data_IF_892241816902
#
_entry.id   IF_892241816902
#
_cell.length_a   1.000
_cell.length_b   1.000
_cell.length_c   1.000
_cell.angle_alpha   90.00
_cell.angle_beta   90.00
_cell.angle_gamma   90.00
#
_symmetry.space_group_name_H-M   'P 1'
#
loop_
_entity.id
_entity.type
_entity.pdbx_description
1 polymer ?
#
# COMPACT_ATOMS: atom_id res chain seq x y z
N UNK A 1 -5.43 -8.24 19.39
CA UNK A 1 -5.57 -7.47 18.58
C UNK A 1 -5.96 -5.68 19.01
N UNK A 2 -5.20 -5.01 19.04
CA UNK A 2 -5.17 -3.31 19.50
C UNK A 2 -5.22 -2.50 18.36
N UNK A 3 -6.34 -2.08 17.78
CA UNK A 3 -6.34 -1.12 16.36
C UNK A 3 -6.44 0.36 17.26
N UNK A 4 -5.62 1.25 16.73
CA UNK A 4 -5.92 2.61 17.66
C UNK A 4 -7.68 2.72 17.35
N UNK A 5 -8.34 4.42 18.30
CA UNK A 5 -10.01 4.16 18.54
C UNK A 5 -10.00 5.03 17.11
N UNK A 6 -9.32 5.58 16.72
CA UNK A 6 -9.46 6.49 15.14
C UNK A 6 -9.76 5.22 14.44
N UNK A 7 -9.46 4.08 13.96
CA UNK A 7 -9.69 3.28 13.19
C UNK A 7 -10.81 2.30 13.44
N UNK A 8 -10.50 1.92 15.05
CA UNK A 8 -11.63 0.99 15.50
C UNK A 8 -13.05 1.36 15.46
N UNK A 9 -12.78 2.85 15.61
CA UNK A 9 -14.75 3.68 15.23
C UNK A 9 -14.88 3.89 14.38
N UNK A 10 -13.96 3.85 12.81
CA UNK A 10 -14.48 4.48 11.37
C UNK A 10 -14.48 3.06 10.62
N UNK A 11 -13.78 2.60 10.70
CA UNK A 11 -13.90 1.33 9.54
C UNK A 11 -14.79 0.41 9.70
N UNK A 12 -15.49 0.37 8.56
CA UNK A 12 -16.46 -0.76 8.30
C UNK A 12 -15.88 -2.29 7.89
N UNK A 13 -14.64 -2.05 6.94
CA UNK A 13 -13.73 -3.03 7.01
C UNK A 13 -12.03 -3.27 7.47
N UNK A 14 -11.55 -3.79 7.89
CA UNK A 14 -9.92 -3.91 8.43
C UNK A 14 -9.59 -3.59 6.96
N UNK A 15 -9.23 -2.66 6.26
CA UNK A 15 -9.02 -2.63 4.80
C UNK A 15 -7.94 -1.48 4.69
N UNK A 16 -6.91 -1.21 4.32
CA UNK A 16 -6.04 0.09 3.97
C UNK A 16 -5.63 -0.15 2.37
N UNK A 17 -6.66 1.04 1.38
CA UNK A 17 -6.10 0.43 0.07
C UNK A 17 -4.50 1.68 0.01
N UNK A 18 -3.76 0.82 -0.26
CA UNK A 18 -2.47 1.15 -0.49
C UNK A 18 -2.23 2.36 -0.77
N UNK A 19 -1.09 3.33 -0.93
CA UNK A 19 -0.52 4.10 -1.33
C UNK A 19 -0.17 3.86 -2.73
N UNK A 20 -0.44 4.07 -3.96
CA UNK A 20 0.03 3.81 -4.95
C UNK A 20 0.29 4.92 -6.42
N UNK A 21 1.81 5.14 -6.59
CA UNK A 21 2.78 5.63 -7.63
C UNK A 21 1.94 6.53 -8.84
N UNK A 22 1.69 7.29 -9.04
CA UNK A 22 0.76 7.73 -10.49
C UNK A 22 -0.65 6.93 -9.95
N UNK A 23 -0.87 6.40 -9.29
CA UNK A 23 -2.53 5.48 -9.36
C UNK A 23 -3.59 6.36 -7.96
N UNK A 24 -2.62 6.48 -7.36
CA UNK A 24 -4.13 7.15 -5.95
C UNK A 24 -4.26 8.47 -6.54
N UNK A 25 -5.47 9.30 -6.06
CA UNK A 25 -5.50 10.39 -6.39
C UNK A 25 -7.14 10.68 -5.08
N UNK A 26 -7.40 12.07 -4.95
CA UNK A 26 -8.56 12.24 -4.29
C UNK A 26 -9.58 11.83 -4.47
N UNK A 27 -9.83 11.31 -5.44
CA UNK A 27 -11.62 10.87 -6.05
C UNK A 27 -11.27 9.30 -5.75
N UNK A 28 -10.14 9.02 -5.56
CA UNK A 28 -10.05 7.30 -5.08
C UNK A 28 -10.18 7.05 -3.53
N UNK A 29 -8.95 8.13 -2.90
CA UNK A 29 -8.99 8.55 -1.31
C UNK A 29 -10.60 8.79 -0.51
N UNK A 30 -11.52 9.45 -1.33
CA UNK A 30 -12.53 9.97 -0.79
C UNK A 30 -13.71 8.76 -0.82
N UNK A 31 -13.73 7.96 -2.21
CA UNK A 31 -14.06 6.97 -2.04
C UNK A 31 -13.92 5.47 -1.04
N UNK A 32 -12.84 5.38 -1.30
CA UNK A 32 -12.81 4.59 0.11
C UNK A 32 -13.07 5.03 1.46
N UNK A 33 -12.28 6.14 1.79
CA UNK A 33 -12.87 6.46 3.27
C UNK A 33 -14.52 6.76 3.64
N UNK A 34 -15.06 7.05 2.20
CA UNK A 34 -16.77 7.03 2.09
C UNK A 34 -17.50 5.52 2.36
N UNK A 35 -16.80 4.88 2.30
CA UNK A 35 -16.81 3.50 2.49
C UNK A 35 -16.61 2.90 3.43
N UNK A 36 -15.87 3.21 4.73
CA UNK A 36 -15.52 3.13 5.52
C UNK A 36 -14.19 1.97 5.57
N UNK A 37 -13.39 2.62 4.83
CA UNK A 37 -11.81 1.99 4.34
C UNK A 37 -10.45 3.15 4.21
N UNK A 38 -9.76 2.48 4.68
CA UNK A 38 -8.57 3.58 4.51
C UNK A 38 -8.15 3.96 3.23
N UNK A 39 -8.56 4.98 2.88
CA UNK A 39 -7.93 5.67 1.39
C UNK A 39 -6.32 6.38 1.49
N UNK A 40 -5.71 5.81 0.70
CA UNK A 40 -4.42 6.76 0.58
C UNK A 40 -3.65 6.52 -0.47
N UNK A 41 -2.69 7.54 -0.23
CA UNK A 41 -2.22 8.66 -1.63
C UNK A 41 -0.74 8.83 -1.50
N UNK A 42 0.37 8.34 -2.23
CA UNK A 42 1.86 9.14 -2.22
C UNK A 42 2.07 10.71 -2.23
N UNK A 43 2.30 11.64 -0.92
CA UNK A 43 3.00 12.57 -1.61
C UNK A 43 3.44 13.19 -2.96
N UNK A 44 4.26 12.12 -3.44
CA UNK A 44 4.90 12.43 -4.74
C UNK A 44 4.05 12.19 -5.85
N UNK A 45 2.68 11.85 -5.80
CA UNK A 45 2.22 11.97 -6.88
C UNK A 45 1.85 13.25 -7.47
N UNK A 46 2.22 13.81 -6.85
CA UNK A 46 2.05 15.70 -7.22
C UNK A 46 3.67 15.89 -7.53
N UNK A 47 3.97 17.09 -7.91
CA UNK A 47 5.27 17.34 -8.87
C UNK A 47 5.73 18.28 -8.04
N UNK A 48 5.18 19.02 -7.13
CA UNK A 48 5.43 20.27 -6.32
C UNK A 48 4.54 19.97 -4.81
N UNK A 49 5.14 20.17 -3.88
CA UNK A 49 4.38 20.12 -2.53
C UNK A 49 2.94 21.16 -2.52
N UNK A 50 3.31 22.09 -3.70
CA UNK A 50 1.72 22.97 -3.69
C UNK A 50 0.92 22.28 -3.94
N UNK A 51 1.05 21.27 -4.82
CA UNK A 51 -0.16 20.27 -5.59
C UNK A 51 -0.29 19.40 -4.71
N UNK A 52 0.23 18.52 -3.82
CA UNK A 52 0.04 17.91 -2.44
C UNK A 52 -0.82 18.44 -1.39
N UNK A 53 -0.31 19.78 -1.12
CA UNK A 53 -0.69 20.86 -0.53
C UNK A 53 -2.78 20.77 -0.81
N UNK A 54 -2.45 20.89 -2.23
CA UNK A 54 -4.02 21.58 -2.94
C UNK A 54 -4.95 19.83 -3.00
N UNK A 55 -4.43 18.76 -3.08
CA UNK A 55 -4.97 17.80 -2.22
C UNK A 55 -5.51 17.16 -1.44
N UNK A 56 -4.43 16.98 -0.30
CA UNK A 56 -4.83 17.67 1.38
C UNK A 56 -6.49 18.43 1.22
N UNK A 57 -6.33 19.68 0.69
CA UNK A 57 -7.86 20.86 0.87
C UNK A 57 -8.60 19.73 0.00
N UNK A 58 -8.76 19.72 -1.13
CA UNK A 58 -9.70 18.49 -1.62
C UNK A 58 -10.26 17.58 -0.31
N UNK A 59 -9.32 16.56 -0.27
CA UNK A 59 -9.59 15.28 0.53
C UNK A 59 -10.40 16.03 1.69
N UNK A 60 -9.88 17.13 2.78
CA UNK A 60 -10.32 17.42 3.55
C UNK A 60 -11.80 18.18 3.42
N UNK A 61 -12.07 19.04 2.60
CA UNK A 61 -13.46 19.49 1.68
C UNK A 61 -14.05 18.57 1.83
N UNK A 62 -13.94 17.32 0.96
CA UNK A 62 -14.59 16.09 0.48
C UNK A 62 -15.29 15.23 1.83
N UNK A 63 -14.57 14.58 2.90
CA UNK A 63 -14.41 14.37 4.00
C UNK A 63 -15.15 15.33 4.57
N UNK A 64 -15.18 16.34 5.03
CA UNK A 64 -16.02 17.40 5.89
C UNK A 64 -17.66 16.94 5.17
N UNK A 65 -17.97 16.88 4.40
CA UNK A 65 -19.09 16.64 3.74
C UNK A 65 -20.11 15.14 4.40
N UNK A 66 -19.05 14.11 5.15
CA UNK A 66 -19.38 13.07 5.03
C UNK A 66 -19.58 13.05 6.58
N UNK A 67 -20.85 11.87 6.42
CA UNK A 67 -20.94 11.74 8.18
C UNK A 67 -20.04 10.09 8.80
N UNK A 68 -19.05 10.35 9.81
CA UNK A 68 -18.17 9.87 10.39
C UNK A 68 -17.17 9.11 8.99
N UNK A 69 -16.35 9.77 8.34
CA UNK A 69 -15.77 8.86 6.93
C UNK A 69 -14.68 8.58 7.64
N UNK A 70 -13.71 6.74 7.41
CA UNK A 70 -12.40 6.43 7.41
C UNK A 70 -11.73 7.29 7.46
N UNK A 71 -10.35 7.48 8.24
CA UNK A 71 -9.14 8.03 8.37
C UNK A 71 -8.69 8.03 6.96
N UNK A 72 -8.00 8.95 6.43
CA UNK A 72 -6.82 8.54 5.18
C UNK A 72 -5.58 8.87 5.46
N UNK A 73 -5.01 8.21 4.58
CA UNK A 73 -3.63 8.35 4.46
C UNK A 73 -2.41 8.89 3.78
N UNK A 74 -1.43 9.16 3.79
CA UNK A 74 -0.27 9.85 3.02
C UNK A 74 0.85 9.17 3.18
N UNK A 75 1.47 8.81 1.91
CA UNK A 75 2.70 8.01 2.02
C UNK A 75 3.86 9.23 2.03
N UNK A 76 5.00 8.66 2.53
CA UNK A 76 5.94 9.86 2.56
C UNK A 76 7.37 8.83 2.41
N UNK A 77 8.14 9.09 1.39
CA UNK A 77 9.03 8.32 0.79
C UNK A 77 10.62 8.89 1.98
N UNK A 78 10.42 8.35 3.01
CA UNK A 78 12.52 8.63 4.14
C UNK A 78 13.02 8.14 3.19
N UNK A 79 13.81 8.50 1.94
CA UNK A 79 15.41 8.48 1.72
C UNK A 79 15.98 9.87 1.53
N UNK A 80 17.28 9.82 1.58
CA UNK A 80 18.08 11.10 1.20
C UNK A 80 17.68 11.69 -0.20
N UNK A 81 17.21 10.91 -1.61
CA UNK A 81 17.17 11.64 -2.29
C UNK A 81 15.95 11.98 -2.69
N UNK A 82 14.54 11.98 -1.82
CA UNK A 82 13.42 12.76 -1.51
C UNK A 82 14.36 14.49 -0.93
N UNK A 83 13.75 15.37 -1.77
CA UNK A 83 14.59 16.49 -1.50
C UNK A 83 13.32 17.38 -0.86
N UNK A 84 11.90 16.98 -1.24
CA UNK A 84 10.90 17.29 -0.59
C UNK A 84 10.38 16.82 0.76
N UNK A 85 10.73 15.78 1.70
CA UNK A 85 10.62 15.08 2.58
C UNK A 85 10.44 16.14 3.45
N UNK A 86 11.01 17.22 4.09
CA UNK A 86 10.94 18.04 4.97
C UNK A 86 9.59 19.01 4.72
N UNK A 87 9.73 19.32 3.43
CA UNK A 87 8.02 20.15 3.36
C UNK A 87 7.19 19.27 3.05
N UNK A 88 6.83 18.47 2.53
CA UNK A 88 5.92 17.45 2.57
C UNK A 88 5.74 16.96 4.02
N UNK A 89 6.40 16.72 5.37
CA UNK A 89 6.57 16.61 6.72
C UNK A 89 5.54 17.72 6.64
N UNK A 90 6.00 18.88 6.55
CA UNK A 90 6.10 20.39 7.29
C UNK A 90 4.18 20.35 6.74
N UNK A 91 4.08 19.85 5.66
CA UNK A 91 2.49 19.92 4.73
C UNK A 91 1.74 19.42 5.95
N UNK A 92 1.72 17.77 6.00
CA UNK A 92 1.48 17.03 7.08
C UNK A 92 0.86 17.65 8.49
N UNK A 93 2.50 18.50 9.07
CA UNK A 93 1.66 18.56 10.36
C UNK A 93 0.69 19.66 10.06
N UNK A 94 1.10 20.90 9.21
CA UNK A 94 0.28 21.68 9.13
C UNK A 94 -1.24 21.35 9.19
N UNK A 95 -1.89 20.43 8.31
CA UNK A 95 -2.69 19.42 8.06
C UNK A 95 -3.15 18.22 8.97
N UNK A 96 -2.90 18.01 9.77
CA UNK A 96 -2.69 17.00 11.33
C UNK A 96 -3.35 15.51 10.19
N UNK A 97 -2.25 15.55 8.92
CA UNK A 97 -2.73 14.69 8.48
C UNK A 97 -3.09 13.02 9.31
N UNK A 98 -4.11 12.34 9.04
CA UNK A 98 -4.42 11.14 10.55
C UNK A 98 -3.79 10.18 10.37
N UNK A 99 -2.84 9.71 9.20
CA UNK A 99 -2.02 8.23 9.20
C UNK A 99 -1.32 8.78 8.15
N UNK A 100 0.49 8.49 8.51
CA UNK A 100 1.51 9.12 7.67
C UNK A 100 2.17 7.56 7.44
N UNK A 101 1.93 7.22 5.77
CA UNK A 101 2.73 5.50 5.90
C UNK A 101 4.29 6.28 5.38
N UNK A 102 4.91 5.67 6.24
CA UNK A 102 6.70 5.85 5.84
C UNK A 102 7.03 4.56 4.88
N UNK A 103 7.76 4.78 4.15
CA UNK A 103 8.57 3.92 3.20
C UNK A 103 10.25 3.97 2.93
N UNK A 104 11.05 2.89 2.46
CA UNK A 104 12.04 3.03 2.74
C UNK A 104 13.17 3.91 3.94
N UNK A 105 12.70 4.18 4.94
CA UNK A 105 12.82 4.59 6.24
C UNK A 105 12.45 4.33 7.44
N UNK A 106 12.31 4.27 8.37
CA UNK A 106 12.04 4.81 10.11
C UNK A 106 12.78 5.60 10.34
N UNK A 107 12.26 7.11 10.30
CA UNK A 107 12.89 8.14 11.27
C UNK A 107 11.96 8.76 12.74
N UNK A 108 13.04 8.32 13.52
CA UNK A 108 12.59 9.11 14.69
C UNK A 108 11.73 10.57 15.13
N UNK A 109 12.32 11.46 14.44
CA UNK A 109 12.09 12.91 14.23
C UNK A 109 10.92 12.90 13.07
N UNK A 110 10.68 12.40 12.64
CA UNK A 110 9.19 12.23 11.43
C UNK A 110 8.20 11.54 12.55
N UNK A 111 8.44 10.74 12.79
CA UNK A 111 7.74 10.06 14.42
C UNK A 111 7.22 10.76 15.26
N UNK A 112 7.90 11.72 16.04
CA UNK A 112 7.93 12.37 17.20
C UNK A 112 6.88 13.72 16.31
N UNK A 113 6.92 14.31 15.05
CA UNK A 113 6.56 15.07 14.53
C UNK A 113 5.22 15.35 14.27
N UNK A 114 4.67 13.66 13.60
CA UNK A 114 3.42 12.99 13.53
C UNK A 114 2.64 12.97 14.75
N UNK A 115 3.76 12.31 15.70
CA UNK A 115 2.53 12.15 17.46
C UNK A 115 2.61 13.81 17.56
N UNK A 116 3.48 15.08 17.64
CA UNK A 116 2.94 16.26 18.08
C UNK A 116 1.22 16.46 17.98
N UNK A 117 0.69 15.82 16.71
CA UNK A 117 -0.26 16.51 16.66
C UNK A 117 -1.27 14.94 17.01
N UNK A 118 -1.22 13.94 17.59
CA UNK A 118 -1.80 12.61 17.62
C UNK A 118 -2.38 11.86 16.41
N UNK A 119 -1.54 12.30 15.14
CA UNK A 119 -1.19 11.74 13.89
C UNK A 119 -0.74 10.11 14.39
N UNK A 120 -1.04 8.97 13.55
CA UNK A 120 -0.15 7.41 13.61
C UNK A 120 0.52 7.54 12.55
N UNK A 121 1.79 6.90 12.62
CA UNK A 121 2.64 6.21 11.65
C UNK A 121 2.72 5.29 11.71
N UNK A 122 2.65 4.43 10.12
CA UNK A 122 2.65 2.96 9.77
C UNK A 122 3.48 3.18 8.81
N UNK A 123 5.08 2.04 8.94
CA UNK A 123 5.69 1.87 8.28
C UNK A 123 5.89 0.20 7.70
N UNK A 124 6.75 0.44 6.22
CA UNK A 124 6.72 -0.61 5.26
C UNK A 124 8.10 -1.33 5.79
N UNK A 125 7.65 -2.79 6.11
CA UNK A 125 8.63 -3.68 6.21
C UNK A 125 8.38 -4.36 5.32
N UNK A 126 9.71 -5.47 4.95
CA UNK A 126 9.56 -6.96 4.07
C UNK A 126 10.62 -7.62 5.07
N UNK A 127 11.32 -7.74 6.22
CA UNK A 127 11.72 -8.53 6.89
C UNK A 127 12.05 -8.06 8.28
N UNK A 128 12.16 -9.06 9.18
CA UNK A 128 12.36 -9.07 10.64
C UNK A 128 13.27 -7.64 10.95
N UNK A 129 14.54 -7.54 10.61
CA UNK A 129 15.08 -6.53 10.91
C UNK A 129 14.71 -5.60 10.67
N UNK A 130 14.16 -4.86 9.20
CA UNK A 130 13.50 -3.89 9.18
C UNK A 130 12.15 -3.29 10.26
N UNK A 131 11.42 -4.28 10.76
CA UNK A 131 10.45 -4.29 11.61
C UNK A 131 10.70 -3.77 13.23
N UNK A 132 11.62 -4.48 13.21
CA UNK A 132 12.34 -3.95 14.33
C UNK A 132 13.04 -2.81 14.77
N UNK A 133 13.60 -2.15 13.24
CA UNK A 133 14.05 -0.96 13.22
C UNK A 133 12.76 0.05 13.22
N UNK A 134 11.96 -0.37 12.69
CA UNK A 134 11.01 0.36 12.75
C UNK A 134 10.17 0.67 14.27
N UNK A 135 9.89 -0.61 14.98
CA UNK A 135 9.41 -0.30 16.32
C UNK A 135 10.26 0.38 17.24
N UNK A 136 11.52 0.35 17.07
CA UNK A 136 12.47 1.61 18.10
C UNK A 136 12.75 2.50 17.38
N UNK A 137 12.29 3.44 16.10
CA UNK A 137 11.48 4.58 15.48
C UNK A 137 10.56 4.79 16.21
N UNK A 138 9.77 3.88 17.19
CA UNK A 138 8.31 4.19 18.05
C UNK A 138 7.14 4.22 16.70
N UNK A 139 7.00 4.19 15.69
CA UNK A 139 5.89 3.57 15.06
C UNK A 139 4.67 3.17 15.33
N UNK A 140 3.27 3.59 14.99
CA UNK A 140 2.73 2.62 15.56
C UNK A 140 1.60 1.73 15.09
N UNK A 141 2.34 1.61 13.57
CA UNK A 141 2.19 0.26 12.72
C UNK A 141 3.08 0.50 12.27
N UNK A 142 3.23 -1.31 11.35
CA UNK A 142 3.59 -1.85 10.16
C UNK A 142 2.92 -2.15 9.44
N UNK A 143 3.39 -2.54 8.36
CA UNK A 143 2.95 -2.96 7.13
C UNK A 143 3.96 -4.30 6.33
N UNK A 144 3.60 -5.26 6.94
CA UNK A 144 4.48 -6.50 6.23
C UNK A 144 3.79 -6.60 4.77
N UNK A 145 4.94 -6.28 4.09
CA UNK A 145 4.98 -6.31 2.69
C UNK A 145 5.92 -7.57 2.43
N UNK A 146 5.21 -8.78 2.09
CA UNK A 146 5.09 -10.51 1.71
C UNK A 146 5.24 -10.59 0.33
N UNK A 147 6.11 -11.63 0.18
CA UNK A 147 6.15 -12.06 -0.73
C UNK A 147 4.71 -12.10 -1.42
N UNK A 148 4.66 -11.60 -3.07
CA UNK A 148 3.25 -11.37 -3.88
C UNK A 148 3.49 -10.55 -4.08
N UNK A 149 3.34 -9.23 -3.10
CA UNK A 149 3.03 -8.00 -3.32
C UNK A 149 2.80 -7.65 -4.48
N UNK A 150 2.74 -6.51 -4.76
CA UNK A 150 3.12 -5.03 -6.33
C UNK A 150 3.73 -4.07 -5.82
N UNK A 151 4.53 -3.62 -6.42
CA UNK A 151 5.13 -2.82 -6.31
C UNK A 151 6.78 -3.50 -5.51
N UNK A 152 7.42 -2.08 -4.85
CA UNK A 152 8.27 -2.67 -3.67
C UNK A 152 7.67 -3.67 -3.02
N UNK A 153 8.53 -5.08 -3.01
CA UNK A 153 8.29 -5.83 -2.30
C UNK A 153 9.13 -6.87 -1.38
N UNK A 154 8.59 -7.40 -0.28
CA UNK A 154 10.06 -8.57 -0.11
C UNK A 154 9.79 -10.37 -0.45
N UNK A 155 10.76 -10.78 -0.30
CA UNK A 155 10.23 -12.36 -0.78
C UNK A 155 9.74 -12.91 0.39
N UNK A 156 9.65 -12.82 1.58
CA UNK A 156 9.50 -13.87 2.57
C UNK A 156 7.86 -14.07 2.27
N UNK A 157 7.55 -15.15 2.58
CA UNK A 157 5.92 -15.65 2.99
C UNK A 157 5.37 -15.09 3.96
N UNK A 158 4.14 -14.34 3.60
CA UNK A 158 3.36 -13.89 4.73
C UNK A 158 2.86 -14.76 6.05
N UNK A 159 2.99 -16.10 6.00
CA UNK A 159 2.89 -16.74 7.44
C UNK A 159 4.58 -16.62 8.00
N UNK A 160 5.16 -16.68 7.62
CA UNK A 160 6.46 -16.56 8.29
C UNK A 160 6.53 -15.23 9.19
N UNK A 161 6.85 -14.01 7.44
CA UNK A 161 6.74 -12.54 8.06
C UNK A 161 6.11 -11.79 9.35
N UNK A 162 4.85 -12.38 9.07
CA UNK A 162 3.56 -11.85 10.42
C UNK A 162 4.12 -13.01 11.57
N UNK A 163 4.39 -14.65 11.02
CA UNK A 163 4.58 -14.70 12.94
C UNK A 163 5.99 -14.11 13.82
N UNK A 164 6.97 -13.95 12.22
CA UNK A 164 8.28 -13.45 13.32
C UNK A 164 8.10 -12.17 13.84
N UNK A 165 7.00 -10.69 13.46
CA UNK A 165 6.56 -9.90 13.70
C UNK A 165 6.02 -9.56 15.08
N UNK A 166 4.81 -11.11 15.01
CA UNK A 166 3.99 -10.99 16.05
C UNK A 166 5.20 -11.13 17.58
N UNK A 167 6.34 -11.79 17.21
CA UNK A 167 7.03 -12.01 18.41
C UNK A 167 7.29 -10.76 19.35
N UNK A 168 7.34 -9.51 18.66
CA UNK A 168 8.19 -8.77 19.33
C UNK A 168 7.05 -7.41 19.46
N UNK A 169 6.11 -7.62 18.02
CA UNK A 169 5.18 -6.02 17.98
C UNK A 169 3.78 -6.19 18.55
N UNK A 170 3.12 -5.76 19.47
CA UNK A 170 1.58 -5.51 19.40
C UNK A 170 0.67 -4.73 19.08
N UNK A 171 1.53 -3.96 18.45
CA UNK A 171 0.40 -2.53 18.31
C UNK A 171 -0.08 -3.30 16.51
N UNK A 172 -0.51 -2.06 16.00
CA UNK A 172 -1.47 -2.39 14.81
C UNK A 172 -0.03 -3.32 13.54
N UNK A 173 -0.88 -4.27 12.90
CA UNK A 173 -0.18 -4.86 11.77
C UNK A 173 -0.75 -5.20 11.16
N UNK A 174 -0.06 -4.22 9.33
CA UNK A 174 -0.77 -5.03 8.37
C UNK A 174 -0.26 -5.83 7.57
N UNK A 175 -0.67 -6.69 6.66
CA UNK A 175 -0.63 -7.67 5.75
C UNK A 175 -0.72 -7.08 4.62
N UNK A 176 0.09 -7.21 3.17
CA UNK A 176 0.40 -6.90 2.00
C UNK A 176 0.84 -7.88 0.89
N UNK A 177 -0.14 -8.09 0.12
CA UNK A 177 0.61 -9.61 -0.79
C UNK A 177 -1.10 -10.06 -0.95
N UNK A 178 -1.09 -10.55 -2.07
CA UNK A 178 -1.78 -11.35 -2.56
C UNK A 178 -3.17 -11.22 -1.87
N UNK A 179 -3.67 -9.97 -1.73
CA UNK A 179 -5.30 -9.81 -1.28
C UNK A 179 -5.99 -9.03 -2.24
N UNK A 180 -7.25 -9.92 -2.60
CA UNK A 180 -8.38 -8.98 -3.58
C UNK A 180 -9.90 -9.56 -3.02
N UNK A 181 -9.85 -10.41 -2.46
CA UNK A 181 -10.93 -10.77 -1.96
C UNK A 181 -11.52 -10.86 -0.42
N UNK A 182 -12.87 -10.79 0.06
CA UNK A 182 -13.28 -10.23 1.19
C UNK A 182 -12.32 -11.72 2.65
N UNK A 183 -12.84 -12.74 2.21
CA UNK A 183 -11.71 -13.87 2.52
C UNK A 183 -10.73 -13.80 3.01
N UNK A 184 -9.65 -12.85 2.04
CA UNK A 184 -8.43 -12.62 2.29
C UNK A 184 -8.40 -11.84 3.52
N UNK A 185 -9.04 -11.05 3.94
CA UNK A 185 -9.29 -10.27 4.75
C UNK A 185 -9.21 -11.01 6.12
N UNK A 186 -10.02 -11.83 6.09
CA UNK A 186 -10.43 -13.01 7.31
C UNK A 186 -8.66 -13.64 7.65
N UNK A 187 -8.37 -13.96 6.50
CA UNK A 187 -6.76 -14.44 6.37
C UNK A 187 -5.67 -14.17 6.99
N UNK A 188 -6.05 -12.64 6.78
CA UNK A 188 -4.87 -11.98 7.18
C UNK A 188 -5.11 -11.94 8.02
N UNK A 189 -6.05 -11.94 9.14
CA UNK A 189 -6.23 -11.60 10.29
C UNK A 189 -6.12 -12.89 11.62
N UNK A 190 -6.30 -14.17 10.71
CA UNK A 190 -6.30 -15.21 11.42
C UNK A 190 -4.83 -15.77 11.07
N UNK A 191 -3.52 -15.48 10.32
CA UNK A 191 -2.80 -15.10 10.34
C UNK A 191 -1.89 -14.57 11.56
N UNK A 192 -2.55 -13.35 11.81
CA UNK A 192 -2.21 -12.35 13.34
C UNK A 192 -1.98 -11.09 12.72
N UNK A 193 -2.63 -10.61 11.48
CA UNK A 193 -2.36 -9.19 10.93
C UNK A 193 -3.68 -8.29 11.84
N UNK A 194 -3.74 -7.54 12.11
CA UNK A 194 -5.01 -6.44 12.09
C UNK A 194 -5.43 -6.01 10.84
N UNK A 195 -5.16 -5.26 9.78
CA UNK A 195 -5.89 -4.78 8.56
C UNK A 195 -5.15 -5.35 7.75
N UNK A 196 -5.71 -5.41 6.43
CA UNK A 196 -5.75 -6.11 5.18
C UNK A 196 -4.78 -4.84 4.59
N UNK A 197 -4.10 -5.03 4.02
CA UNK A 197 -3.46 -3.86 2.54
C UNK A 197 -3.17 -3.82 1.24
N UNK A 198 -4.07 -3.53 0.76
CA UNK A 198 -4.54 -3.66 -0.59
C UNK A 198 -4.27 -2.92 -1.32
N UNK A 199 -3.20 -3.41 -2.81
CA UNK A 199 -3.02 -2.32 -3.39
C UNK A 199 -3.55 -2.80 -5.09
N UNK A 200 -2.86 -3.70 -5.68
CA UNK A 200 -3.66 -4.03 -7.32
C UNK A 200 -4.85 -4.36 -7.29
N UNK A 201 -6.17 -4.55 -6.14
CA UNK A 201 -6.93 -4.39 -6.41
C UNK A 201 -7.63 -2.97 -6.80
N UNK A 202 -7.37 -2.19 -5.76
CA UNK A 202 -7.55 -0.62 -6.05
C UNK A 202 -7.09 0.05 -7.41
N UNK A 203 -6.20 -0.32 -8.07
CA UNK A 203 -5.47 -0.53 -9.28
C UNK A 203 -7.11 -0.66 -10.04
N UNK A 204 -7.22 -1.41 -10.66
CA UNK A 204 -8.16 -2.37 -10.79
C UNK A 204 -10.05 -1.29 -10.42
N UNK A 205 -9.85 0.08 -10.30
CA UNK A 205 -11.33 0.62 -10.09
C UNK A 205 -11.57 1.64 -10.92
N UNK A 206 -12.64 2.39 -10.90
CA UNK A 206 -13.04 3.42 -11.57
C UNK A 206 -12.69 4.30 -10.99
N UNK A 207 -12.37 4.80 -10.12
CA UNK A 207 -11.63 5.91 -9.41
C UNK A 207 -10.15 6.18 -9.76
N UNK A 208 -9.33 4.89 -9.82
CA UNK A 208 -7.95 4.78 -9.76
C UNK A 208 -7.57 5.73 -11.31
N UNK A 209 -6.48 6.52 -10.94
CA UNK A 209 -6.14 7.17 -12.08
C UNK A 209 -5.11 5.95 -13.06
N UNK A 210 -5.43 4.87 -13.18
CA UNK A 210 -4.82 3.88 -13.82
C UNK A 210 -4.80 3.62 -15.47
N UNK A 211 -4.52 4.22 -16.39
CA UNK A 211 -4.93 4.15 -18.08
C UNK A 211 -5.76 2.92 -18.11
N UNK A 212 -6.57 3.23 -19.14
CA UNK A 212 -7.30 1.97 -19.47
C UNK A 212 -6.50 1.01 -20.40
N UNK A 213 -5.22 0.90 -20.65
CA UNK A 213 -4.79 -0.28 -21.00
C UNK A 213 -3.54 -0.93 -19.97
N UNK A 214 -3.29 -0.19 -18.78
CA UNK A 214 -3.13 -0.76 -17.40
C UNK A 214 -4.13 -1.47 -16.88
N UNK A 215 -5.17 -1.36 -16.66
CA UNK A 215 -6.36 -1.95 -16.46
C UNK A 215 -7.14 -2.84 -17.19
N UNK A 216 -6.81 -3.05 -18.33
CA UNK A 216 -6.71 -4.00 -19.25
C UNK A 216 -6.07 -5.56 -19.01
N UNK A 217 -4.40 -4.82 -18.62
CA UNK A 217 -3.37 -5.76 -18.45
C UNK A 217 -3.46 -6.33 -17.54
N UNK A 218 -4.07 -5.66 -15.86
CA UNK A 218 -4.73 -6.71 -14.99
C UNK A 218 -5.64 -6.97 -15.07
N UNK A 219 -6.58 -7.52 -16.00
CA UNK A 219 -7.15 -8.47 -16.22
C UNK A 219 -7.03 -9.46 -16.98
N UNK A 220 -5.97 -9.89 -17.73
CA UNK A 220 -5.95 -10.54 -18.43
C UNK A 220 -4.14 -11.15 -18.32
N UNK A 221 -3.52 -10.83 -17.26
CA UNK A 221 -2.51 -11.34 -16.46
C UNK A 221 -2.54 -12.12 -15.09
N UNK A 222 -1.85 -13.36 -15.07
CA UNK A 222 -2.25 -14.11 -13.50
C UNK A 222 -0.44 -13.84 -13.65
N UNK A 223 -0.31 -14.63 -12.06
CA UNK A 223 0.84 -14.49 -11.10
C UNK A 223 1.82 -15.25 -11.95
N UNK A 224 1.57 -16.15 -12.88
CA UNK A 224 2.53 -16.43 -13.81
C UNK A 224 3.48 -15.24 -14.50
N UNK A 225 2.57 -13.97 -14.90
CA UNK A 225 3.00 -12.55 -15.59
C UNK A 225 3.70 -11.52 -14.82
N UNK A 226 3.92 -12.21 -12.94
CA UNK A 226 4.45 -10.79 -12.69
C UNK A 226 6.10 -11.59 -12.19
N UNK A 227 6.94 -10.54 -12.94
CA UNK A 227 8.61 -10.46 -12.54
C UNK A 227 8.79 -9.60 -11.50
N UNK A 228 9.86 -10.31 -10.46
CA UNK A 228 10.16 -9.28 -9.12
C UNK A 228 11.82 -9.32 -9.47
N UNK A 229 12.02 -8.21 -9.60
CA UNK A 229 13.06 -7.62 -10.04
C UNK A 229 13.46 -6.30 -9.55
N UNK A 230 14.72 -6.15 -9.30
CA UNK A 230 15.37 -5.19 -8.62
C UNK A 230 15.57 -3.80 -10.27
N UNK A 231 15.35 -4.27 -11.65
CA UNK A 231 16.30 -3.83 -12.59
C UNK A 231 15.78 -2.19 -13.16
N UNK A 232 14.18 -2.22 -12.65
CA UNK A 232 13.67 -0.90 -13.49
C UNK A 232 14.01 0.10 -12.27
N UNK A 233 14.14 0.18 -10.83
CA UNK A 233 14.13 0.77 -9.83
C UNK A 233 15.27 1.05 -9.07
N UNK A 234 16.00 -0.18 -8.85
CA UNK A 234 17.27 -0.51 -8.14
C UNK A 234 17.02 -1.20 -6.42
N UNK A 235 15.70 -1.22 -6.79
CA UNK A 235 14.88 -1.59 -5.81
C UNK A 235 14.09 -2.67 -6.14
N UNK A 236 14.46 -4.39 -5.09
CA UNK A 236 13.34 -5.07 -5.92
C UNK A 236 11.76 -5.04 -5.57
N UNK A 237 11.18 -5.39 -6.95
CA UNK A 237 9.52 -4.67 -6.79
C UNK A 237 9.07 -5.61 -8.03
N UNK A 238 8.11 -6.04 -8.27
CA UNK A 238 6.92 -6.65 -8.90
C UNK A 238 6.46 -5.77 -9.82
N UNK A 239 6.34 -6.46 -11.60
CA UNK A 239 6.27 -5.38 -12.28
C UNK A 239 5.19 -6.38 -13.19
N UNK A 240 4.45 -6.00 -13.70
CA UNK A 240 3.93 -7.46 -14.77
C UNK A 240 4.41 -7.17 -16.30
N UNK A 241 4.83 -8.85 -16.44
CA UNK A 241 5.85 -9.19 -17.96
C UNK A 241 5.41 -8.04 -18.98
N UNK A 242 4.33 -8.20 -19.34
CA UNK A 242 4.09 -7.23 -20.52
C UNK A 242 4.42 -5.68 -20.71
N UNK A 243 3.97 -5.13 -19.35
CA UNK A 243 4.39 -4.04 -19.16
C UNK A 243 6.00 -4.08 -19.90
N UNK A 244 6.93 -4.87 -18.61
CA UNK A 244 8.35 -4.82 -18.77
C UNK A 244 8.72 -4.85 -20.48
N UNK A 245 8.33 -5.90 -21.17
CA UNK A 245 8.14 -5.83 -22.15
C UNK A 245 7.68 -4.90 -23.48
N UNK A 246 7.20 -4.58 -23.42
CA UNK A 246 6.28 -2.98 -23.78
C UNK A 246 7.61 -1.92 -23.46
N UNK A 247 7.96 -1.91 -22.52
CA UNK A 247 9.21 -0.77 -22.03
C UNK A 247 10.66 -1.26 -22.20
N UNK A 248 10.43 -2.40 -23.37
CA UNK A 248 11.96 -2.75 -23.93
C UNK A 248 13.00 -3.49 -23.14
N UNK A 249 12.41 -4.08 -21.82
CA UNK A 249 13.40 -4.56 -21.18
C UNK A 249 13.67 -6.12 -21.73
N UNK A 250 14.53 -6.78 -21.48
CA UNK A 250 15.07 -7.95 -21.79
C UNK A 250 15.12 -8.94 -20.26
N UNK A 251 14.01 -9.79 -20.66
CA UNK A 251 13.05 -10.34 -19.49
C UNK A 251 14.55 -11.54 -19.19
N UNK A 252 15.20 -12.11 -20.23
CA UNK A 252 16.56 -13.42 -19.84
C UNK A 252 16.96 -12.69 -18.96
N UNK A 253 17.51 -11.51 -19.37
CA UNK A 253 18.89 -10.70 -18.74
C UNK A 253 18.55 -10.39 -17.07
N UNK A 254 17.29 -9.82 -17.10
CA UNK A 254 16.26 -10.10 -15.91
C UNK A 254 17.01 -10.51 -14.39
N UNK A 255 16.97 -11.89 -15.02
CA UNK A 255 17.39 -13.06 -14.03
C UNK A 255 18.90 -13.11 -13.81
N UNK A 256 19.35 -12.49 -14.17
CA UNK A 256 20.81 -12.31 -14.15
C UNK A 256 20.85 -11.74 -12.75
N UNK A 257 22.31 -11.61 -11.78
CA UNK A 257 21.97 -11.18 -11.23
C UNK A 257 22.72 -9.59 -11.54
N UNK A 258 22.11 -8.66 -10.85
CA UNK A 258 22.27 -6.66 -11.53
C UNK A 258 22.92 -6.69 -10.28
N UNK A 259 23.79 -6.20 -10.85
CA UNK A 259 24.52 -4.98 -9.66
C UNK A 259 24.25 -3.68 -9.24
N UNK A 260 24.17 -3.90 -8.12
CA UNK A 260 23.49 -2.70 -7.34
C UNK A 260 24.50 -1.56 -7.32
N UNK A 261 23.88 -0.61 -8.18
CA UNK A 261 24.44 0.52 -8.39
C UNK A 261 23.53 1.68 -8.13
N UNK A 262 23.41 2.63 -6.79
CA UNK A 262 22.18 3.74 -6.61
C UNK A 262 23.50 5.01 -7.08
N UNK A 263 24.70 5.08 -7.49
CA UNK A 263 25.24 6.09 -7.69
C UNK A 263 25.05 6.70 -9.02
N UNK A 264 25.11 5.76 -10.20
CA UNK A 264 24.51 5.82 -11.60
C UNK A 264 23.49 5.39 -11.81
N UNK A 265 21.90 5.56 -10.83
CA UNK A 265 20.70 5.20 -11.08
C UNK A 265 20.02 6.46 -11.18
N UNK A 266 20.49 7.10 -9.50
CA UNK A 266 19.53 8.26 -9.26
C UNK A 266 19.70 9.13 -9.44
N UNK A 267 19.35 9.12 -10.92
CA UNK A 267 19.14 10.55 -12.08
C UNK A 267 18.04 11.06 -11.20
N UNK A 268 17.74 12.25 -11.46
CA UNK A 268 17.01 12.93 -11.01
C UNK A 268 15.27 12.65 -11.21
N UNK A 269 14.36 12.70 -9.89
CA UNK A 269 12.70 12.06 -10.27
C UNK A 269 12.14 11.92 -11.54
N UNK A 270 12.91 12.67 -12.16
CA UNK A 270 11.75 12.83 -13.95
C UNK A 270 12.55 11.39 -14.69
N UNK A 271 13.32 10.92 -14.35
CA UNK A 271 13.68 9.21 -14.97
C UNK A 271 13.07 8.81 -14.20
N UNK A 272 13.17 8.45 -13.07
CA UNK A 272 12.17 7.61 -12.47
C UNK A 272 10.52 7.46 -12.66
N UNK A 273 10.26 8.86 -12.26
CA UNK A 273 9.20 8.93 -12.72
C UNK A 273 8.81 8.36 -14.45
N UNK A 274 9.85 8.66 -15.63
CA UNK A 274 9.52 7.98 -16.59
C UNK A 274 9.33 6.00 -16.30
N UNK A 275 10.42 6.46 -15.77
CA UNK A 275 10.14 4.50 -15.57
C UNK A 275 9.08 3.79 -15.08
N UNK A 276 7.92 4.43 -14.07
CA UNK A 276 7.12 4.39 -13.43
C UNK A 276 5.89 4.66 -14.25
N UNK A 277 6.38 5.43 -15.13
CA UNK A 277 4.75 5.65 -16.03
C UNK A 277 4.24 4.79 -16.79
N UNK A 278 5.82 3.86 -17.83
CA UNK A 278 5.22 3.01 -18.67
C UNK A 278 5.65 1.43 -18.14
N UNK A 279 6.11 1.70 -17.46
CA UNK A 279 6.23 0.17 -16.79
C UNK A 279 5.39 0.02 -15.04
N UNK A 280 4.24 -0.92 -15.46
CA UNK A 280 2.84 -1.09 -14.39
C UNK A 280 3.31 -2.51 -13.56
N UNK A 281 3.14 -2.06 -12.03
CA UNK A 281 3.22 -2.99 -11.20
C UNK A 281 1.90 -3.97 -11.03
N UNK A 282 1.71 -5.17 -10.92
CA UNK A 282 1.12 -5.68 -10.21
C UNK A 282 1.45 -6.63 -8.89
N UNK A 283 0.89 -7.55 -7.83
CA UNK A 283 0.88 -8.24 -7.05
C UNK A 283 0.86 -9.57 -7.37
N UNK A 284 1.15 -10.68 -7.16
CA UNK A 284 0.73 -12.46 -7.86
C UNK A 284 -0.90 -12.81 -8.08
N UNK A 285 -1.50 -11.81 -6.54
CA UNK A 285 -3.46 -11.75 -6.97
C UNK A 285 -3.54 -11.62 -7.99
N UNK A 286 -3.22 -10.70 -9.17
CA UNK A 286 -3.76 -10.10 -10.27
C UNK A 286 -4.61 -10.92 -11.09
N UNK A 287 -4.58 -12.30 -10.89
CA UNK A 287 -5.27 -13.50 -11.68
C UNK A 287 -6.95 -13.36 -11.36
N UNK A 288 -6.79 -13.22 -10.08
CA UNK A 288 -8.65 -13.30 -9.71
C UNK A 288 -9.40 -12.03 -9.54
N UNK A 289 -8.49 -10.72 -10.55
CA UNK A 289 -9.39 -9.29 -11.07
C UNK A 289 -9.79 -9.65 -12.15
N UNK A 290 -10.90 -9.39 -12.52
CA UNK A 290 -11.98 -9.68 -13.38
C UNK A 290 -12.79 -8.77 -14.15
N UNK A 291 -12.86 -7.71 -13.50
CA UNK A 291 -13.47 -6.41 -13.67
C UNK A 291 -12.82 -5.30 -13.01
N UNK A 292 -13.38 -3.75 -13.61
CA UNK A 292 -13.18 -2.66 -12.90
C UNK A 292 -14.36 -1.72 -12.62
N UNK A 293 -14.87 -2.67 -11.25
CA UNK A 293 -16.11 -1.92 -10.61
C UNK A 293 -15.58 -0.70 -9.82
N UNK A 294 -16.38 -0.01 -9.70
CA UNK A 294 -16.32 1.80 -8.55
C UNK A 294 -15.85 0.83 -7.11
N UNK A 295 -15.07 1.93 -6.46
CA UNK A 295 -15.19 1.33 -5.11
C UNK A 295 -16.54 1.07 -4.05
N UNK A 296 -17.33 1.95 -3.99
CA UNK A 296 -18.54 1.47 -4.01
C UNK A 296 -18.91 -0.21 -3.86
N UNK A 297 -19.02 -0.61 -5.51
CA UNK A 297 -19.33 -1.93 -5.43
C UNK A 297 -18.06 -2.82 -4.61
N UNK A 298 -17.04 -2.46 -5.22
CA UNK A 298 -16.08 -3.26 -4.47
C UNK A 298 -15.60 -3.26 -2.82
N UNK A 299 -16.20 -2.73 -2.43
CA UNK A 299 -16.10 -2.35 -0.92
C UNK A 299 -17.38 -3.17 -0.75
N UNK A 300 -18.58 -3.25 -1.35
CA UNK A 300 -19.92 -3.87 -0.58
C UNK A 300 -19.88 -5.76 -0.77
N UNK A 301 -19.01 -5.42 -2.48
CA UNK A 301 -18.55 -7.15 -2.53
C UNK A 301 -17.92 -7.77 -1.51
N UNK A 302 -16.46 -7.12 -1.03
CA UNK A 302 -15.24 -7.22 -0.09
C UNK A 302 -16.44 -7.52 1.07
N UNK A 303 -16.93 -6.76 1.61
CA UNK A 303 -17.91 -6.78 3.20
C UNK A 303 -18.87 -8.13 2.87
N UNK A 304 -20.10 -8.29 2.13
CA UNK A 304 -20.38 -9.65 2.00
C UNK A 304 -19.35 -10.97 1.75
N UNK A 305 -18.66 -11.03 1.00
CA UNK A 305 -17.79 -12.23 1.01
C UNK A 305 -16.75 -11.85 2.36
N UNK A 306 -16.49 -11.57 3.27
CA UNK A 306 -15.87 -11.19 4.75
C UNK A 306 -16.70 -11.97 5.52
N UNK A 307 -17.65 -11.68 5.69
CA UNK A 307 -19.49 -12.12 6.29
C UNK A 307 -19.26 -13.69 6.23
N UNK A 308 -19.22 -13.85 4.75
CA UNK A 308 -19.61 -14.89 4.65
C UNK A 308 -18.67 -16.08 5.09
N UNK A 309 -17.09 -15.35 4.58
CA UNK A 309 -15.34 -15.95 5.21
C UNK A 309 -15.79 -16.45 6.84
N UNK A 310 -16.55 -15.47 7.77
CA UNK A 310 -16.48 -15.83 9.19
C UNK A 310 -17.49 -16.26 9.38
N UNK A 311 -18.48 -16.58 8.91
CA UNK A 311 -19.65 -17.68 8.90
C UNK A 311 -19.14 -19.01 8.58
N UNK A 312 -18.63 -19.52 7.86
CA UNK A 312 -17.88 -20.69 7.10
C UNK A 312 -16.58 -20.67 7.95
N UNK A 313 -16.03 -20.03 8.45
CA UNK A 313 -14.96 -20.52 9.40
C UNK A 313 -15.41 -20.70 10.99
N UNK A 314 -16.35 -20.05 11.11
CA UNK A 314 -17.22 -20.72 12.67
C UNK A 314 -18.00 -21.90 12.36
N UNK A 315 -18.40 -22.57 11.41
CA UNK A 315 -18.77 -23.85 11.08
C UNK A 315 -17.65 -24.89 11.04
N UNK A 316 -16.31 -24.46 10.52
CA UNK A 316 -14.94 -25.55 10.95
C UNK A 316 -15.03 -26.05 11.79
N UNK A 317 -15.52 -27.98 11.63
CA UNK A 317 -15.04 -28.91 12.96
C UNK A 317 -14.28 -29.95 12.13
N UNK A 318 -13.19 -30.05 12.83
CA UNK A 318 -12.37 -31.55 13.06
C UNK A 318 -12.99 -32.79 13.22
N UNK A 319 -12.89 -33.69 11.91
CA UNK A 319 -13.64 -34.81 12.90
C UNK A 319 -12.64 -35.25 14.03
N UNK A 320 -13.16 -35.43 15.70
CA UNK A 320 -12.76 -35.99 16.42
C UNK A 320 -12.21 -37.47 16.57
#
# INVERSE_FOLDING_TARGET
MSLPALLEQRLRLPVVAAPMFLISNPQLVLACCRNGVVGSFPALNQRESSGFKAWLEEIEAGLAQLDNPAPYAVNLIVHNSNPRLEADLAICVEHKVPIVITSLGAVKELVDAVHSYGGLVFHDVTTRRHAEKAAEAGVDGLIAVAAGAGGHAGTWSPFSLIAEIRQFFDKTLLLAGCLNHGHEILAAQVLGADLAYFGTRFIGTAESQAPDAYKEMLLTSRAADIVHTPAVSGVPASFMRQSLENAGFDLAALQGKGEVNFGSKLKPLSDEAKAWKTVWSAGQGVGEINDVPTVDELIARLDAEYRKAREHAAQLRWPR
#
